data_IF_628956024336
#
_entry.id   IF_628956024336
#
_cell.length_a   1.000
_cell.length_b   1.000
_cell.length_c   1.000
_cell.angle_alpha   90.00
_cell.angle_beta   90.00
_cell.angle_gamma   90.00
#
_symmetry.space_group_name_H-M   'P 1'
#
loop_
_entity.id
_entity.type
_entity.pdbx_description
1 polymer ?
#
# COMPACT_ATOMS: atom_id res chain seq x y z
N UNK A 1 6.25 -11.12 -22.77
CA UNK A 1 6.91 -10.61 -21.83
C UNK A 1 7.52 -11.30 -20.60
N UNK A 2 8.64 -11.12 -20.32
CA UNK A 2 9.37 -11.42 -19.09
C UNK A 2 8.56 -10.19 -17.89
N UNK A 3 7.58 -10.40 -17.19
CA UNK A 3 7.19 -9.56 -16.23
C UNK A 3 8.24 -10.02 -14.98
N UNK A 4 9.29 -9.13 -14.79
CA UNK A 4 9.65 -9.40 -13.38
C UNK A 4 9.05 -9.60 -12.15
N UNK A 5 9.13 -10.71 -11.67
CA UNK A 5 8.33 -10.79 -10.00
C UNK A 5 8.28 -9.60 -9.83
N UNK A 6 7.65 -8.29 -9.28
CA UNK A 6 7.79 -7.45 -8.93
C UNK A 6 7.94 -8.11 -7.41
N UNK A 7 8.94 -7.28 -6.59
CA UNK A 7 9.29 -7.94 -5.20
C UNK A 7 8.31 -7.88 -4.44
N UNK A 8 8.11 -8.73 -3.67
CA UNK A 8 6.67 -9.05 -2.41
C UNK A 8 6.36 -7.46 -1.98
N UNK A 9 7.41 -6.78 -1.54
CA UNK A 9 7.66 -5.79 -0.55
C UNK A 9 6.86 -5.08 -1.63
N UNK A 10 7.41 -4.67 -2.77
CA UNK A 10 6.65 -3.51 -3.45
C UNK A 10 5.44 -3.36 -4.34
N UNK A 11 5.02 -4.89 -4.17
CA UNK A 11 3.71 -5.45 -4.50
C UNK A 11 2.81 -4.63 -3.21
N UNK A 12 3.03 -5.23 -1.75
CA UNK A 12 2.32 -4.85 -0.83
C UNK A 12 2.52 -3.19 -0.56
N UNK A 13 3.65 -2.46 -0.97
CA UNK A 13 3.14 -0.69 -0.70
C UNK A 13 2.39 -0.70 -1.76
N UNK A 14 2.19 -1.15 -3.13
CA UNK A 14 1.27 -0.31 -4.20
C UNK A 14 -0.19 -1.25 -3.80
N UNK A 15 -0.32 -2.21 -3.06
CA UNK A 15 -2.01 -2.52 -2.52
C UNK A 15 -2.45 -1.49 -1.33
N UNK A 16 -0.98 -0.92 -0.55
CA UNK A 16 -1.26 0.12 0.68
C UNK A 16 -2.16 1.58 0.08
N UNK A 17 -1.07 1.47 -1.12
CA UNK A 17 -1.64 3.44 -1.57
C UNK A 17 -3.01 2.89 -2.47
N UNK A 18 -3.24 1.90 -2.86
CA UNK A 18 -4.63 1.44 -3.43
C UNK A 18 -5.94 1.56 -2.33
N UNK A 19 -5.11 0.85 -1.04
CA UNK A 19 -6.20 0.88 -0.52
C UNK A 19 -6.31 2.58 0.37
N UNK A 20 -5.25 3.31 0.37
CA UNK A 20 -5.57 4.90 1.12
C UNK A 20 -6.64 5.28 0.04
N UNK A 21 -6.06 5.21 -1.68
CA UNK A 21 -6.81 6.39 -2.40
C UNK A 21 -8.61 5.29 -2.32
N UNK A 22 -8.41 4.73 -2.04
CA UNK A 22 -10.28 4.27 -2.01
C UNK A 22 -10.86 4.12 -0.98
N UNK A 23 -10.22 5.16 0.12
CA UNK A 23 -10.53 5.52 1.41
C UNK A 23 -11.21 4.00 2.56
N UNK A 24 -10.26 3.13 2.48
CA UNK A 24 -10.39 1.77 2.94
C UNK A 24 -9.58 2.22 4.14
N UNK A 25 -9.62 1.36 5.37
CA UNK A 25 -8.89 1.60 6.32
C UNK A 25 -7.81 0.75 6.39
N UNK A 26 -6.75 1.11 7.20
CA UNK A 26 -5.67 0.96 7.34
C UNK A 26 -5.49 -0.62 8.15
N UNK A 27 -6.82 -1.23 8.48
CA UNK A 27 -6.54 -2.49 9.56
C UNK A 27 -7.27 -3.15 8.27
N UNK A 28 -7.46 -2.65 7.38
CA UNK A 28 -8.04 -3.87 6.26
C UNK A 28 -6.61 -4.82 5.57
N UNK A 29 -5.65 -4.50 6.03
CA UNK A 29 -4.06 -5.07 5.89
C UNK A 29 -3.99 -6.61 5.56
N UNK A 30 -3.91 -7.05 4.54
CA UNK A 30 -4.11 -8.61 4.78
C UNK A 30 -2.68 -9.06 5.33
N UNK A 31 -1.89 -8.08 5.64
CA UNK A 31 -0.30 -9.09 5.98
C UNK A 31 -0.34 -9.43 7.28
N UNK A 32 0.37 -10.18 7.31
CA UNK A 32 0.74 -10.60 9.05
C UNK A 32 2.05 -10.31 9.29
N UNK A 33 2.62 -10.90 8.17
CA UNK A 33 4.29 -10.71 8.18
C UNK A 33 4.90 -8.79 8.57
N UNK A 34 5.53 -8.82 9.60
CA UNK A 34 5.80 -6.92 9.49
C UNK A 34 6.20 -6.49 8.47
N UNK A 35 7.78 -7.00 7.86
CA UNK A 35 7.97 -6.28 6.35
C UNK A 35 7.18 -5.85 5.71
N UNK A 36 6.12 -6.91 4.90
CA UNK A 36 4.99 -6.77 3.66
C UNK A 36 3.65 -5.86 4.64
N UNK A 37 3.69 -5.72 5.89
CA UNK A 37 2.59 -4.80 6.71
C UNK A 37 2.92 -3.44 6.65
N UNK A 38 4.43 -3.09 7.07
CA UNK A 38 5.01 -2.04 6.92
C UNK A 38 5.23 -1.11 5.48
N UNK A 39 5.67 -1.92 4.59
CA UNK A 39 5.33 -1.22 3.28
C UNK A 39 4.56 -1.24 2.74
N UNK A 40 2.87 -2.01 2.95
CA UNK A 40 1.10 -1.90 2.74
C UNK A 40 1.07 -0.73 3.48
N UNK A 41 1.10 -0.19 4.71
CA UNK A 41 0.55 0.83 5.51
C UNK A 41 1.69 2.15 5.09
N UNK A 42 2.81 1.91 4.73
CA UNK A 42 3.41 3.13 3.86
C UNK A 42 2.85 3.72 2.53
N UNK A 43 2.30 2.70 1.74
CA UNK A 43 1.84 3.08 0.52
C UNK A 43 0.39 3.90 1.18
N UNK A 44 0.28 3.09 1.75
CA UNK A 44 -1.52 3.79 2.45
C UNK A 44 -1.35 5.32 3.02
N UNK A 45 -0.27 5.27 3.77
CA UNK A 45 -0.14 6.77 4.42
C UNK A 45 -0.18 8.08 3.11
N UNK A 46 1.09 7.08 2.39
CA UNK A 46 0.98 8.27 1.14
C UNK A 46 -0.30 8.64 0.78
N UNK A 47 -0.98 7.56 0.58
CA UNK A 47 -1.97 7.64 -0.45
C UNK A 47 -3.28 8.68 0.22
N UNK A 48 -3.23 8.48 1.43
CA UNK A 48 -3.96 9.68 2.00
C UNK A 48 -3.31 11.07 2.54
N UNK A 49 -1.81 11.16 2.13
CA UNK A 49 -1.20 12.42 2.38
C UNK A 49 -1.44 12.99 0.43
N UNK A 50 -1.67 11.89 -0.34
CA UNK A 50 -2.19 12.34 -2.11
C UNK A 50 -3.47 13.15 -1.67
N UNK A 51 -4.12 12.56 -1.41
CA UNK A 51 -5.80 12.70 -0.87
C UNK A 51 -6.34 13.72 -0.28
N UNK A 52 -5.16 14.15 0.83
CA UNK A 52 -5.23 15.32 1.29
C UNK A 52 -4.83 16.84 0.77
N UNK A 53 -3.77 16.53 -0.07
CA UNK A 53 -3.53 17.55 -0.90
C UNK A 53 -4.40 17.67 -2.16
N UNK A 54 -5.05 17.06 -2.57
CA UNK A 54 -6.31 17.22 -3.77
C UNK A 54 -7.63 17.71 -2.82
N UNK A 55 -7.85 17.62 -1.31
CA UNK A 55 -9.11 18.20 -0.96
C UNK A 55 -9.11 19.05 -0.64
#
# INVERSE_FOLDING_TARGET
MKRQKRDRLERAHHRGYQAGITGRSKEMCPYQTLNQRSYWLGGWREAMEDRAQIA
#
